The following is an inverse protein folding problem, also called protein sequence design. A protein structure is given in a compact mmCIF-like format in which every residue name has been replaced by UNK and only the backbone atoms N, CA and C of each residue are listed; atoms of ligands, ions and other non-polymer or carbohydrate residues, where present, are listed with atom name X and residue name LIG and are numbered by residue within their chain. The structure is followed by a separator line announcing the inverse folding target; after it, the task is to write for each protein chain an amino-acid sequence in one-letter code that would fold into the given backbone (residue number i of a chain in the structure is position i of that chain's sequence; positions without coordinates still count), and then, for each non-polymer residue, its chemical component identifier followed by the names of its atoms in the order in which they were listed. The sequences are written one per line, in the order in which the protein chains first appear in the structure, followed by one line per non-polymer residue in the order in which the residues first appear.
data_IF_921240151654
#
_entry.id   IF_921240151654
#
_cell.length_a   1.000
_cell.length_b   1.000
_cell.length_c   1.000
_cell.angle_alpha   90.00
_cell.angle_beta   90.00
_cell.angle_gamma   90.00
#
_symmetry.space_group_name_H-M   'P 1'
#
loop_
_entity.id
_entity.type
_entity.pdbx_description
1 polymer ?
#
# COMPACT_ATOMS: atom_id res chain seq x y z
N UNK A 1 -18.45 29.98 20.01
CA UNK A 1 -17.79 28.86 18.84
C UNK A 1 -17.02 28.38 19.34
N UNK A 2 -16.94 26.88 19.82
CA UNK A 2 -15.64 26.25 19.71
C UNK A 2 -15.62 25.42 18.77
N UNK A 3 -14.56 25.49 17.69
CA UNK A 3 -14.41 24.39 16.73
C UNK A 3 -14.53 23.42 17.09
N UNK A 4 -15.26 22.27 16.57
CA UNK A 4 -14.64 20.90 16.67
C UNK A 4 -13.32 19.95 16.66
N UNK A 5 -12.56 20.01 17.74
CA UNK A 5 -11.20 19.14 17.98
C UNK A 5 -11.91 17.84 17.85
N UNK A 6 -11.40 17.21 16.43
CA UNK A 6 -11.87 15.94 15.49
C UNK A 6 -10.74 14.94 16.94
N UNK A 7 -11.82 14.50 17.64
CA UNK A 7 -11.16 13.57 18.95
C UNK A 7 -10.77 11.88 17.76
N UNK A 8 -9.80 11.70 17.38
CA UNK A 8 -9.39 10.49 17.58
C UNK A 8 -9.62 9.84 18.52
N UNK A 9 -11.07 8.95 18.85
CA UNK A 9 -11.42 8.36 19.92
C UNK A 9 -10.66 7.04 20.04
N UNK A 10 -9.19 6.68 20.27
CA UNK A 10 -8.25 5.85 20.58
C UNK A 10 -7.67 6.05 21.36
N UNK A 11 -7.76 5.89 22.83
CA UNK A 11 -6.52 6.10 24.19
C UNK A 11 -5.35 5.38 24.10
N UNK A 12 -5.36 4.60 22.74
CA UNK A 12 -4.34 3.58 22.51
C UNK A 12 -3.78 3.80 20.96
N UNK A 13 -2.29 3.55 21.06
CA UNK A 13 -1.39 3.32 19.62
C UNK A 13 -2.58 2.38 18.97
N UNK A 14 -2.39 2.42 17.53
CA UNK A 14 -2.88 2.20 16.22
C UNK A 14 -2.05 0.75 15.37
N UNK A 15 -1.83 -0.36 14.99
CA UNK A 15 -1.13 -0.59 13.92
C UNK A 15 -1.99 -0.85 12.79
N UNK A 16 -1.78 -0.38 11.84
CA UNK A 16 -2.65 -0.54 10.44
C UNK A 16 -1.45 -1.61 9.50
N UNK A 17 -2.14 -2.92 9.65
CA UNK A 17 -1.61 -4.34 8.63
C UNK A 17 -1.89 -3.86 7.43
N UNK A 18 -1.11 -3.23 5.98
CA UNK A 18 -1.62 -3.62 4.64
C UNK A 18 -1.23 -4.75 4.44
N UNK A 19 -2.09 -5.61 3.51
CA UNK A 19 -1.71 -6.45 2.92
C UNK A 19 -1.67 -6.13 1.58
N UNK A 20 -1.07 -6.36 0.42
CA UNK A 20 -0.76 -5.90 -1.05
C UNK A 20 -0.79 -6.83 -1.85
N UNK A 21 -1.58 -7.18 -2.81
CA UNK A 21 -1.09 -8.23 -4.17
C UNK A 21 -0.72 -7.59 -5.08
N UNK A 22 0.57 -7.41 -4.81
CA UNK A 22 1.66 -6.59 -6.08
C UNK A 22 1.46 -7.39 -7.30
N UNK A 23 1.73 -8.32 -7.73
CA UNK A 23 1.63 -9.37 -8.96
C UNK A 23 0.34 -9.13 -9.72
N UNK A 24 -0.97 -9.06 -9.14
CA UNK A 24 -2.47 -9.23 -9.45
C UNK A 24 -2.88 -7.51 -9.56
N UNK A 25 -2.00 -6.94 -9.14
CA UNK A 25 -2.42 -5.47 -9.07
C UNK A 25 -1.62 -4.93 -10.48
N UNK A 26 -0.24 -5.40 -10.56
CA UNK A 26 0.52 -5.11 -11.34
C UNK A 26 0.02 -6.09 -12.81
N UNK A 27 -0.77 -6.92 -13.13
CA UNK A 27 -1.58 -7.04 -14.07
C UNK A 27 -2.13 -7.05 -13.98
N UNK A 28 -3.70 -5.81 -13.34
CA UNK A 28 -4.60 -5.26 -13.45
C UNK A 28 -4.28 -3.71 -14.74
N UNK A 29 -3.20 -3.48 -13.85
CA UNK A 29 -2.50 -1.63 -14.42
C UNK A 29 -2.16 -1.93 -15.76
N UNK A 30 -1.24 -2.86 -15.98
CA UNK A 30 -0.54 -3.46 -17.08
C UNK A 30 -1.41 -4.21 -18.33
N UNK A 31 -2.21 -4.90 -17.93
CA UNK A 31 -3.01 -6.00 -18.82
C UNK A 31 -2.57 -7.11 -18.92
N UNK A 32 -1.17 -7.32 -18.23
CA UNK A 32 0.30 -8.58 -18.63
C UNK A 32 0.29 -9.33 -17.62
N UNK A 33 0.27 -10.43 -17.24
CA UNK A 33 0.52 -11.24 -16.25
C UNK A 33 2.24 -11.51 -16.27
N UNK A 34 2.33 -12.45 -15.74
CA UNK A 34 4.42 -13.15 -15.06
C UNK A 34 5.06 -11.91 -14.82
N UNK A 35 4.62 -10.94 -14.25
CA UNK A 35 5.64 -10.40 -13.64
C UNK A 35 6.41 -10.85 -12.62
N UNK A 36 7.73 -11.03 -12.32
CA UNK A 36 8.95 -11.39 -11.32
C UNK A 36 9.31 -10.42 -10.41
N UNK A 37 9.00 -10.90 -8.92
CA UNK A 37 9.79 -9.99 -7.86
C UNK A 37 11.15 -10.46 -7.73
N UNK A 38 11.95 -9.44 -8.27
CA UNK A 38 13.47 -9.13 -8.55
C UNK A 38 13.99 -8.32 -7.52
N UNK A 39 13.75 -7.84 -6.70
CA UNK A 39 14.26 -6.79 -5.77
C UNK A 39 13.34 -6.25 -4.82
N UNK A 40 13.88 -6.38 -3.13
CA UNK A 40 13.13 -5.34 -2.51
C UNK A 40 13.90 -4.50 -1.27
N UNK A 41 13.59 -3.65 -1.14
CA UNK A 41 14.26 -2.34 -0.17
C UNK A 41 13.20 -1.73 0.48
N UNK A 42 13.52 -1.91 1.64
CA UNK A 42 12.72 -1.68 2.89
C UNK A 42 13.75 -0.24 3.08
N UNK A 43 12.79 1.03 3.41
CA UNK A 43 13.51 2.56 3.82
C UNK A 43 12.66 2.82 5.43
N UNK A 44 12.92 3.78 5.85
CA UNK A 44 12.12 4.47 7.03
C UNK A 44 10.85 4.73 6.38
N UNK A 45 10.43 5.56 5.10
CA UNK A 45 9.70 6.24 4.90
C UNK A 45 8.55 5.28 4.03
N UNK A 46 9.38 3.86 3.10
CA UNK A 46 8.62 3.28 2.13
C UNK A 46 9.03 2.09 2.10
N UNK A 47 8.69 1.06 1.16
CA UNK A 47 8.75 -0.31 1.01
C UNK A 47 8.83 -0.14 -0.72
N UNK A 48 9.82 -0.67 -1.72
CA UNK A 48 10.34 -0.49 -2.80
C UNK A 48 9.97 -1.75 -3.34
N UNK A 49 9.56 -2.21 -4.20
CA UNK A 49 9.55 -3.48 -5.09
C UNK A 49 9.43 -3.19 -6.38
N UNK A 50 10.76 -4.12 -6.93
CA UNK A 50 11.23 -4.08 -7.98
C UNK A 50 10.43 -5.76 -8.76
N UNK A 51 9.70 -5.46 -9.75
CA UNK A 51 9.48 -6.13 -10.95
C UNK A 51 9.99 -6.27 -12.24
N UNK A 52 10.59 -7.64 -12.80
CA UNK A 52 10.78 -8.05 -14.01
C UNK A 52 9.58 -8.55 -15.00
N UNK A 53 9.41 -8.53 -16.16
CA UNK A 53 8.92 -9.71 -17.04
C UNK A 53 9.52 -9.06 -18.63
N UNK A 54 10.03 -10.44 -19.10
CA UNK A 54 11.06 -10.45 -20.01
C UNK A 54 12.23 -8.81 -20.56
N UNK A 55 12.04 -8.03 -21.08
CA UNK A 55 12.91 -6.56 -20.65
C UNK A 55 11.99 -5.39 -20.30
N UNK A 56 10.62 -6.13 -19.40
CA UNK A 56 10.19 -5.01 -18.97
C UNK A 56 10.39 -4.60 -17.81
N UNK A 57 10.49 -3.52 -16.94
CA UNK A 57 10.79 -3.26 -15.07
C UNK A 57 9.24 -2.60 -14.67
N UNK A 58 9.36 -2.96 -14.04
CA UNK A 58 8.33 -2.39 -13.46
C UNK A 58 8.70 -2.16 -11.65
N UNK A 59 8.02 -1.03 -11.07
CA UNK A 59 8.44 -0.56 -9.78
C UNK A 59 7.01 0.12 -8.74
N UNK A 60 7.11 -0.90 -7.32
CA UNK A 60 5.75 -0.32 -6.86
C UNK A 60 6.36 0.09 -5.74
N UNK A 61 6.51 1.41 -5.26
CA UNK A 61 6.40 1.63 -4.07
C UNK A 61 5.32 2.10 -2.87
N UNK A 62 5.18 1.39 -1.76
CA UNK A 62 4.33 1.84 -0.76
C UNK A 62 4.95 2.58 0.44
N UNK A 63 3.78 3.85 0.47
CA UNK A 63 4.80 4.57 1.54
C UNK A 63 3.93 4.15 2.76
N UNK A 64 4.78 4.53 3.83
CA UNK A 64 4.05 4.54 5.28
C UNK A 64 3.15 5.07 5.66
N UNK A 65 2.49 6.46 4.73
CA UNK A 65 1.01 6.83 4.97
C UNK A 65 0.33 6.60 4.01
N UNK A 66 0.23 5.24 3.37
CA UNK A 66 -0.70 4.38 2.88
C UNK A 66 -1.05 5.13 1.36
N UNK A 67 0.29 6.13 0.92
CA UNK A 67 0.12 6.49 -0.21
C UNK A 67 1.06 5.05 -1.02
N UNK A 68 0.77 4.75 -2.76
CA UNK A 68 1.77 4.18 -3.11
C UNK A 68 2.01 4.64 -4.90
N UNK A 69 3.10 4.37 -5.28
CA UNK A 69 2.83 4.50 -6.93
C UNK A 69 3.35 3.55 -7.63
N UNK A 70 3.09 3.11 -8.68
CA UNK A 70 3.29 2.03 -9.55
C UNK A 70 3.91 2.95 -10.99
N UNK A 71 4.78 2.59 -11.40
CA UNK A 71 5.61 2.62 -12.69
C UNK A 71 5.82 1.27 -13.64
N UNK A 72 6.30 1.20 -14.59
CA UNK A 72 6.79 0.76 -15.51
C UNK A 72 7.10 1.24 -16.85
N UNK A 73 8.56 0.82 -16.96
CA UNK A 73 9.38 1.45 -17.42
C UNK A 73 9.99 3.53 -17.17
N UNK A 74 9.79 4.18 -18.07
CA UNK A 74 9.27 5.58 -17.55
C UNK A 74 7.58 6.21 -17.31
N UNK A 75 6.60 5.16 -17.34
CA UNK A 75 5.01 5.28 -17.04
C UNK A 75 5.22 5.22 -15.83
N UNK A 76 4.23 6.23 -15.19
CA UNK A 76 3.26 6.14 -13.92
C UNK A 76 2.36 5.36 -14.39
N UNK A 77 1.68 4.29 -14.01
CA UNK A 77 0.16 4.23 -14.06
C UNK A 77 -0.58 3.39 -12.51
N UNK A 78 0.16 3.84 -11.33
CA UNK A 78 -0.69 4.44 -10.13
C UNK A 78 0.31 5.56 -9.34
N UNK A 79 -0.57 6.48 -8.76
CA UNK A 79 -0.30 7.47 -8.21
C UNK A 79 -1.18 7.84 -7.15
N UNK A 80 -1.18 7.32 -5.76
CA UNK A 80 -2.78 7.34 -5.13
C UNK A 80 -2.24 6.71 -3.71
N UNK A 81 -3.45 6.77 -3.04
CA UNK A 81 -3.84 5.98 -1.62
C UNK A 81 -4.07 4.67 -1.77
N UNK A 82 -3.53 4.00 -0.91
CA UNK A 82 -4.12 2.33 -1.37
C UNK A 82 -5.28 1.83 -1.09
N UNK A 83 -6.23 2.66 -0.36
CA UNK A 83 -7.75 2.45 -0.24
C UNK A 83 -8.74 3.12 -1.63
N UNK A 84 -7.83 3.51 -2.58
CA UNK A 84 -8.35 3.84 -3.73
C UNK A 84 -7.81 2.57 -4.78
N UNK A 85 -7.27 1.88 -4.14
CA UNK A 85 -6.36 0.36 -4.87
C UNK A 85 -7.27 -0.97 -4.60
N UNK A 86 -8.65 -0.53 -4.65
CA UNK A 86 -9.48 -1.32 -4.25
C UNK A 86 -9.94 -3.31 -5.08
N UNK A 87 -9.46 -4.05 -4.04
CA UNK A 87 -9.70 -5.27 -4.88
C UNK A 87 -8.23 -5.85 -4.44
N UNK A 88 -7.13 -4.76 -4.28
CA UNK A 88 -5.41 -5.40 -4.31
C UNK A 88 -5.00 -5.13 -3.20
N UNK A 89 -5.36 -4.27 -2.14
CA UNK A 89 -4.84 -3.44 -1.02
C UNK A 89 -6.23 -4.39 -0.04
N UNK A 90 -5.71 -4.68 1.40
CA UNK A 90 -6.33 -5.06 2.29
C UNK A 90 -5.88 -4.57 3.54
N UNK A 91 -6.48 -3.58 4.19
CA UNK A 91 -6.00 -2.92 5.39
C UNK A 91 -6.75 -3.39 6.54
N UNK A 92 -6.02 -3.63 7.49
CA UNK A 92 -6.49 -4.14 8.78
C UNK A 92 -5.61 -3.26 9.86
N UNK A 93 -6.52 -3.01 11.14
CA UNK A 93 -6.40 -2.14 12.26
C UNK A 93 -6.18 -2.87 13.43
N UNK A 94 -5.44 -2.47 14.23
CA UNK A 94 -4.93 -3.29 15.36
C UNK A 94 -4.94 -2.29 16.38
N UNK A 95 -5.35 -2.66 17.59
CA UNK A 95 -4.63 -1.59 18.64
C UNK A 95 -3.44 -2.59 19.01
N UNK A 96 -2.37 -1.66 18.90
CA UNK A 96 -0.62 -1.56 19.50
C UNK A 96 -0.24 -2.70 20.25
N UNK A 97 -1.06 -2.07 21.70
CA UNK A 97 -1.30 -2.69 22.94
C UNK A 97 -1.90 -4.35 23.15
N UNK A 98 -3.07 -3.89 22.89
CA UNK A 98 -3.85 -5.28 23.20
C UNK A 98 -3.74 -6.35 22.15
N UNK A 99 -3.40 -6.13 21.03
CA UNK A 99 -3.46 -6.90 19.74
C UNK A 99 -4.83 -7.17 18.86
N UNK A 100 -5.99 -6.45 19.68
CA UNK A 100 -7.43 -6.44 19.14
C UNK A 100 -7.33 -6.48 18.03
N UNK A 101 -8.52 -6.44 16.99
CA UNK A 101 -8.94 -6.02 15.73
C UNK A 101 -9.75 -4.63 16.15
N UNK A 102 -9.78 -3.54 15.59
CA UNK A 102 -10.21 -2.19 15.19
C UNK A 102 -10.76 -1.97 14.20
N UNK A 103 -12.48 -2.37 14.45
CA UNK A 103 -13.21 -1.77 13.20
C UNK A 103 -13.40 -0.52 12.97
N UNK A 104 -13.43 -0.08 12.08
CA UNK A 104 -13.27 1.48 11.44
C UNK A 104 -14.91 1.24 11.14
N UNK A 105 -15.63 2.15 11.55
CA UNK A 105 -17.14 1.90 11.03
C UNK A 105 -17.37 2.96 9.94
#
# INVERSE_FOLDING_TARGET
MLEPSVVSDFDYSIVCHAEVDLPSWLRELTGKSGWLLSDEEETELCDVYSFRRDAEEAQVVLYRTGYATVGVGDRTLYDGHLTFASGFARLQYYNAESGEKVLLN
#
